data_IF_358388916202
#
_entry.id   IF_358388916202
#
_cell.length_a   1.000
_cell.length_b   1.000
_cell.length_c   1.000
_cell.angle_alpha   90.00
_cell.angle_beta   90.00
_cell.angle_gamma   90.00
#
_symmetry.space_group_name_H-M   'P 1'
#
loop_
_entity.id
_entity.type
_entity.pdbx_description
1 polymer ?
#
# COMPACT_ATOMS: atom_id res chain seq x y z
N UNK A 1 -9.14 12.14 6.87
CA UNK A 1 -7.47 11.86 6.59
C UNK A 1 -7.47 10.98 7.79
N UNK A 2 -7.65 9.53 7.16
CA UNK A 2 -7.21 8.50 8.08
C UNK A 2 -5.91 7.95 7.13
N UNK A 3 -4.99 7.64 8.38
CA UNK A 3 -4.01 7.13 7.88
C UNK A 3 -3.39 5.99 8.67
N UNK A 4 -3.21 4.52 8.54
CA UNK A 4 -3.24 3.53 8.57
C UNK A 4 -1.58 2.48 8.38
N UNK A 5 -0.93 2.23 9.85
CA UNK A 5 0.42 1.60 9.14
C UNK A 5 0.10 0.29 9.06
N UNK A 6 0.71 -0.42 8.17
CA UNK A 6 0.72 -1.89 8.22
C UNK A 6 1.85 -2.49 7.92
N UNK A 7 2.67 -3.32 8.57
CA UNK A 7 3.78 -3.95 7.94
C UNK A 7 3.83 -5.30 6.64
N UNK A 8 4.41 -4.75 5.84
CA UNK A 8 4.39 -5.76 4.35
C UNK A 8 5.08 -7.05 4.95
N UNK A 9 5.50 -7.54 6.18
CA UNK A 9 5.77 -8.85 6.66
C UNK A 9 4.71 -10.15 6.51
N UNK A 10 3.03 -9.32 6.58
CA UNK A 10 2.02 -10.39 5.79
C UNK A 10 1.69 -9.67 4.56
N UNK A 11 2.20 -9.00 3.99
CA UNK A 11 2.01 -9.14 2.71
C UNK A 11 2.75 -9.79 1.76
N UNK A 12 3.15 -11.26 1.98
CA UNK A 12 3.56 -12.11 1.26
C UNK A 12 2.99 -13.16 -0.04
N UNK A 13 2.05 -12.69 -0.31
CA UNK A 13 1.41 -12.57 -2.07
C UNK A 13 0.52 -11.77 -2.25
N UNK A 14 0.36 -11.50 -3.49
CA UNK A 14 -0.71 -11.12 -4.30
C UNK A 14 -2.33 -10.83 -3.62
N UNK A 15 -2.34 -11.92 -3.36
CA UNK A 15 -3.92 -12.27 -2.46
C UNK A 15 -3.56 -11.71 -1.04
N UNK A 16 -2.56 -11.53 -0.42
CA UNK A 16 -2.34 -10.71 0.78
C UNK A 16 -2.58 -9.16 0.59
N UNK A 17 -2.08 -8.79 -0.70
CA UNK A 17 -2.32 -7.49 -0.98
C UNK A 17 -3.76 -6.97 -1.38
N UNK A 18 -4.29 -7.87 -2.18
CA UNK A 18 -5.85 -8.15 -2.53
C UNK A 18 -6.93 -7.95 -1.35
N UNK A 19 -6.63 -8.85 -0.35
CA UNK A 19 -7.47 -8.67 1.09
C UNK A 19 -6.87 -7.25 1.76
N UNK A 20 -5.65 -6.62 1.78
CA UNK A 20 -5.21 -5.43 2.23
C UNK A 20 -6.56 -4.63 1.95
N UNK A 21 -6.32 -4.98 0.50
CA UNK A 21 -7.46 -3.52 -0.29
C UNK A 21 -8.66 -3.50 -0.04
N UNK A 22 -9.12 -4.73 0.44
CA UNK A 22 -10.73 -4.91 0.51
C UNK A 22 -11.31 -4.32 2.16
N UNK A 23 -10.14 -4.79 2.94
CA UNK A 23 -10.08 -4.68 4.86
C UNK A 23 -10.06 -3.11 4.56
N UNK A 24 -9.26 -2.50 3.86
CA UNK A 24 -8.97 -0.96 3.84
C UNK A 24 -10.59 -0.15 3.32
N UNK A 25 -10.83 -0.46 2.40
CA UNK A 25 -12.35 -0.09 1.49
C UNK A 25 -12.94 -0.38 2.34
N UNK A 26 -13.81 -1.45 3.23
CA UNK A 26 -14.51 -1.43 4.14
C UNK A 26 -14.26 -0.51 5.47
N UNK A 27 -12.77 -0.04 5.73
CA UNK A 27 -12.82 0.81 7.44
C UNK A 27 -12.62 2.86 6.67
N UNK A 28 -12.68 2.64 5.33
CA UNK A 28 -12.25 4.33 4.80
C UNK A 28 -11.19 4.89 5.38
N UNK A 29 -10.40 4.26 5.06
CA UNK A 29 -8.45 4.53 5.01
C UNK A 29 -8.80 5.32 3.77
N UNK A 30 -7.48 6.86 3.91
CA UNK A 30 -7.38 7.96 3.16
C UNK A 30 -5.73 7.69 2.67
N UNK A 31 -4.88 7.26 3.26
CA UNK A 31 -3.62 6.49 3.06
C UNK A 31 -3.45 4.97 3.79
N UNK A 32 -2.59 4.42 3.12
CA UNK A 32 -1.96 3.29 4.18
C UNK A 32 -0.50 3.76 4.22
N UNK A 33 0.10 2.93 4.77
CA UNK A 33 1.65 3.07 4.88
C UNK A 33 2.34 1.44 4.80
N UNK A 34 3.04 1.34 4.29
CA UNK A 34 3.37 -0.32 4.25
C UNK A 34 4.98 -0.06 4.67
N UNK A 35 5.32 -1.11 6.02
CA UNK A 35 6.43 -0.64 6.44
C UNK A 35 7.37 -2.33 6.10
N UNK A 36 8.56 -2.10 5.35
CA UNK A 36 9.57 -3.57 5.80
C UNK A 36 9.07 -4.45 4.20
N UNK A 37 9.05 -3.65 3.10
CA UNK A 37 8.63 -4.30 2.00
C UNK A 37 9.87 -4.31 1.11
N UNK A 38 10.09 -5.91 1.04
CA UNK A 38 11.30 -6.74 0.65
C UNK A 38 11.24 -6.91 -0.78
N UNK A 39 11.02 -5.67 -1.64
CA UNK A 39 11.18 -5.68 -2.90
C UNK A 39 12.45 -5.14 -3.35
N UNK A 40 13.11 -5.76 -4.40
CA UNK A 40 14.07 -5.32 -5.15
C UNK A 40 13.93 -4.30 -6.28
N UNK A 41 12.94 -4.14 -6.81
CA UNK A 41 12.53 -3.20 -7.52
C UNK A 41 11.24 -2.43 -7.25
N UNK A 42 11.15 -1.73 -7.54
CA UNK A 42 10.13 -0.22 -7.11
C UNK A 42 8.87 -0.89 -8.26
N UNK A 43 7.66 -0.86 -7.28
CA UNK A 43 6.58 -1.06 -7.96
C UNK A 43 5.54 0.14 -7.94
N UNK A 44 4.91 0.48 -8.97
CA UNK A 44 3.68 1.08 -9.14
C UNK A 44 2.63 -0.22 -9.72
N UNK A 45 1.68 0.52 -9.15
CA UNK A 45 0.42 -0.51 -9.33
C UNK A 45 -0.90 0.58 -9.21
N UNK A 46 -1.50 0.87 -10.23
CA UNK A 46 -2.94 1.33 -10.65
C UNK A 46 -4.26 0.46 -9.93
N UNK A 47 -4.91 -0.10 -9.35
CA UNK A 47 -6.55 -0.73 -9.33
C UNK A 47 -7.68 -0.25 -10.15
N UNK A 48 -7.85 -0.81 -11.21
CA UNK A 48 -9.44 -0.43 -11.31
C UNK A 48 -10.64 0.52 -10.52
N UNK A 49 -9.89 0.58 -8.93
CA UNK A 49 -10.73 0.92 -7.61
C UNK A 49 -10.12 2.52 -7.87
N UNK A 50 -9.20 2.97 -8.26
CA UNK A 50 -8.73 4.38 -8.21
C UNK A 50 -7.77 4.19 -7.12
N UNK A 51 -7.64 3.11 -6.41
CA UNK A 51 -5.97 3.09 -5.37
C UNK A 51 -5.14 3.21 -6.18
N UNK A 52 -3.55 3.88 -5.44
CA UNK A 52 -2.72 4.01 -6.12
C UNK A 52 -1.57 3.30 -4.81
N UNK A 53 -1.09 2.50 -5.59
CA UNK A 53 0.19 1.65 -4.49
C UNK A 53 1.71 2.16 -5.01
N UNK A 54 2.31 2.45 -3.98
CA UNK A 54 3.62 2.83 -4.19
C UNK A 54 4.62 1.99 -3.50
N UNK A 55 5.86 1.26 -4.19
CA UNK A 55 6.52 0.14 -3.43
C UNK A 55 7.95 0.98 -3.46
N UNK A 56 8.71 1.00 -2.50
CA UNK A 56 10.19 1.80 -2.21
C UNK A 56 10.89 0.37 -2.36
N UNK A 57 12.27 0.74 -2.90
CA UNK A 57 13.29 -0.41 -3.05
C UNK A 57 13.57 -0.51 -1.50
N UNK A 58 13.90 -2.23 -1.29
CA UNK A 58 14.71 -2.18 0.12
C UNK A 58 16.31 -1.62 -0.21
N UNK A 59 17.04 -0.94 0.56
CA UNK A 59 18.21 -0.98 0.56
C UNK A 59 19.32 -1.76 0.49
N UNK A 60 20.31 -1.59 0.51
CA UNK A 60 21.32 -2.57 0.06
C UNK A 60 21.68 -2.83 1.06
N UNK A 61 21.43 -2.34 2.48
CA UNK A 61 21.53 -3.02 4.30
C UNK A 61 20.15 -3.91 4.43
N UNK A 62 19.47 -4.45 3.85
CA UNK A 62 18.42 -5.05 4.23
C UNK A 62 17.40 -4.61 4.72
N UNK A 63 17.08 -3.07 4.88
CA UNK A 63 16.34 -2.40 5.37
C UNK A 63 15.15 -2.12 4.60
N UNK A 64 13.96 -3.01 4.67
CA UNK A 64 12.79 -3.30 4.27
C UNK A 64 12.21 -2.29 3.58
N UNK A 65 11.56 -1.65 2.36
CA UNK A 65 11.13 -0.94 1.88
C UNK A 65 10.19 -0.47 2.15
N UNK A 66 9.94 1.67 2.22
CA UNK A 66 8.74 1.86 2.12
C UNK A 66 7.63 1.58 1.18
N UNK A 67 6.59 1.45 1.79
CA UNK A 67 5.12 1.85 0.49
C UNK A 67 4.09 2.53 0.98
N UNK A 68 3.44 3.31 -0.27
CA UNK A 68 2.60 3.91 0.47
C UNK A 68 0.94 3.86 -0.64
N UNK A 69 0.40 3.60 -0.07
CA UNK A 69 -0.91 3.04 -0.96
C UNK A 69 -2.44 4.37 -0.57
N UNK A 70 -2.62 4.88 -1.55
CA UNK A 70 -3.03 5.98 -1.33
C UNK A 70 -5.23 5.61 -2.38
N UNK A 71 -5.90 5.99 -1.07
CA UNK A 71 -6.86 5.69 -1.82
C UNK A 71 -7.65 6.94 -2.34
N UNK A 72 -7.91 7.02 -3.65
CA UNK A 72 -8.09 8.16 -4.41
C UNK A 72 -9.56 8.72 -4.64
N UNK A 73 -10.59 7.69 -4.02
CA UNK A 73 -12.36 7.77 -4.04
C UNK A 73 -12.58 9.50 -2.62
N UNK A 74 -11.57 8.97 -2.22
CA UNK A 74 -11.63 10.62 -1.27
C UNK A 74 -11.64 11.88 -1.94
N UNK A 75 -11.47 11.80 -2.86
CA UNK A 75 -11.12 13.43 -3.86
C UNK A 75 -12.29 13.27 -4.83
N UNK A 76 -13.37 13.09 -4.36
CA UNK A 76 -14.80 14.04 -5.35
C UNK A 76 -14.57 14.93 -5.04
N UNK A 77 -14.27 15.90 -4.32
CA UNK A 77 -14.26 17.54 -4.56
C UNK A 77 -14.89 17.87 -5.80
N UNK A 78 -16.78 18.13 -5.71
CA UNK A 78 -17.59 18.70 -6.55
C UNK A 78 -17.03 20.36 -6.31
#
# INVERSE_FOLDING_TARGET
MTVCTFSARTLASEASIEDLMMQARKIRYDVIRLTETRRHRPLNATFDTGEELFLGTCDSRGAGGVGVLVNTESHTWS
#
